data_IF_191839192218
#
_entry.id   IF_191839192218
#
_cell.length_a   1.000
_cell.length_b   1.000
_cell.length_c   1.000
_cell.angle_alpha   90.00
_cell.angle_beta   90.00
_cell.angle_gamma   90.00
#
_symmetry.space_group_name_H-M   'P 1'
#
loop_
_entity.id
_entity.type
_entity.pdbx_description
1 polymer ?
#
# COMPACT_ATOMS: atom_id res chain seq x y z
N UNK A 1 -93.08 -9.78 -25.31
CA UNK A 1 -93.00 -9.14 -23.96
C UNK A 1 -91.86 -10.00 -23.05
N UNK A 2 -91.03 -9.16 -22.23
CA UNK A 2 -88.89 -9.19 -21.80
C UNK A 2 -89.61 -10.90 -20.61
N UNK A 3 -88.58 -11.22 -20.09
CA UNK A 3 -87.80 -11.19 -18.92
C UNK A 3 -87.70 -12.85 -18.90
N UNK A 4 -87.18 -13.60 -18.72
CA UNK A 4 -85.54 -13.74 -18.34
C UNK A 4 -85.07 -14.95 -17.84
N UNK A 5 -83.81 -15.20 -18.03
CA UNK A 5 -83.08 -15.97 -17.36
C UNK A 5 -82.52 -17.46 -18.53
N UNK A 6 -81.59 -16.86 -18.74
CA UNK A 6 -80.35 -18.54 -19.42
C UNK A 6 -79.79 -19.33 -18.11
N UNK A 7 -79.65 -19.90 -18.37
CA UNK A 7 -79.55 -20.97 -17.57
C UNK A 7 -78.62 -22.48 -18.07
N UNK A 8 -77.28 -22.65 -17.67
CA UNK A 8 -76.87 -24.19 -17.30
C UNK A 8 -76.00 -24.83 -18.58
N UNK A 9 -74.75 -25.08 -18.56
CA UNK A 9 -73.91 -25.99 -19.37
C UNK A 9 -72.46 -25.66 -19.55
N UNK A 10 -71.69 -25.45 -18.72
CA UNK A 10 -70.33 -26.72 -18.86
C UNK A 10 -69.53 -26.17 -19.39
N UNK A 11 -67.86 -26.50 -19.12
CA UNK A 11 -67.51 -26.95 -18.05
C UNK A 11 -65.71 -26.62 -17.56
N UNK A 12 -65.22 -27.47 -16.74
CA UNK A 12 -64.10 -26.77 -16.04
C UNK A 12 -62.74 -26.30 -16.56
N UNK A 13 -62.15 -25.15 -15.92
CA UNK A 13 -60.85 -25.49 -15.70
C UNK A 13 -60.68 -25.01 -14.20
N UNK A 14 -59.74 -25.88 -13.49
CA UNK A 14 -59.38 -25.71 -11.86
C UNK A 14 -58.85 -24.51 -11.52
N UNK A 15 -59.18 -24.15 -10.65
CA UNK A 15 -58.58 -23.99 -9.12
C UNK A 15 -57.41 -23.58 -9.14
N UNK A 16 -56.86 -22.82 -8.88
CA UNK A 16 -55.34 -21.77 -8.58
C UNK A 16 -55.94 -21.69 -7.39
N UNK A 17 -55.35 -22.35 -6.17
CA UNK A 17 -55.80 -21.59 -5.15
C UNK A 17 -55.18 -20.47 -4.40
N UNK A 18 -55.47 -19.80 -3.91
CA UNK A 18 -55.25 -18.51 -3.05
C UNK A 18 -54.56 -19.16 -1.71
N UNK A 19 -53.52 -18.94 -1.27
CA UNK A 19 -53.47 -18.59 0.44
C UNK A 19 -51.60 -18.51 0.79
N UNK A 20 -51.21 -17.84 1.14
CA UNK A 20 -52.16 -17.11 2.09
C UNK A 20 -51.08 -15.33 2.89
N UNK A 21 -51.24 -14.55 2.35
CA UNK A 21 -50.47 -13.21 2.54
C UNK A 21 -50.40 -13.62 4.01
N UNK A 22 -49.32 -14.00 4.79
CA UNK A 22 -49.45 -13.38 6.32
C UNK A 22 -47.74 -12.55 6.61
N UNK A 23 -47.94 -11.29 6.48
CA UNK A 23 -46.52 -10.44 6.81
C UNK A 23 -45.86 -10.47 7.56
N UNK A 24 -44.19 -10.44 7.32
CA UNK A 24 -43.67 -9.38 8.46
C UNK A 24 -42.71 -8.72 7.39
N UNK A 25 -43.05 -7.60 7.98
CA UNK A 25 -42.49 -6.25 6.97
C UNK A 25 -41.11 -6.32 7.13
N UNK A 26 -40.19 -6.59 6.05
CA UNK A 26 -38.88 -6.72 5.73
C UNK A 26 -38.52 -4.79 5.66
N UNK A 27 -37.74 -4.93 6.91
CA UNK A 27 -36.76 -3.18 7.19
C UNK A 27 -35.73 -3.73 5.70
N UNK A 28 -35.87 -3.91 4.88
CA UNK A 28 -35.10 -4.09 3.25
C UNK A 28 -34.07 -2.90 3.01
N UNK A 29 -33.51 -2.51 3.94
CA UNK A 29 -32.22 -2.45 3.33
C UNK A 29 -31.35 -2.87 2.84
N UNK A 30 -30.88 -3.05 1.48
CA UNK A 30 -30.10 -4.01 1.01
C UNK A 30 -29.49 -4.34 1.86
N UNK A 31 -29.01 -5.56 2.75
CA UNK A 31 -27.74 -5.93 3.08
C UNK A 31 -26.63 -6.60 2.27
N UNK A 32 -25.32 -6.81 2.99
CA UNK A 32 -23.89 -6.86 2.32
C UNK A 32 -23.65 -8.50 2.74
N UNK A 33 -23.01 -9.23 1.53
CA UNK A 33 -22.75 -10.23 2.15
C UNK A 33 -22.05 -10.54 0.76
N UNK A 34 -20.92 -12.18 1.03
CA UNK A 34 -20.67 -12.43 0.16
C UNK A 34 -19.64 -13.67 0.49
N UNK A 35 -19.47 -14.82 -0.94
CA UNK A 35 -19.17 -16.14 -0.92
C UNK A 35 -17.49 -16.02 -0.55
N UNK A 36 -17.06 -17.01 -0.25
CA UNK A 36 -15.49 -17.13 0.43
C UNK A 36 -15.55 -18.27 0.33
N UNK A 37 -14.37 -18.99 -0.09
CA UNK A 37 -14.33 -20.42 -0.29
C UNK A 37 -12.51 -20.84 -0.47
N UNK A 38 -11.83 -21.61 0.37
CA UNK A 38 -10.34 -22.84 0.13
C UNK A 38 -10.17 -22.79 -1.29
N UNK A 39 -8.81 -21.97 -1.56
CA UNK A 39 -8.71 -22.23 -3.33
C UNK A 39 -7.74 -23.42 -3.30
N UNK A 40 -8.44 -24.90 -3.26
CA UNK A 40 -7.37 -25.84 -3.77
C UNK A 40 -7.87 -25.57 -5.42
N UNK A 41 -6.75 -25.11 -6.01
CA UNK A 41 -6.14 -25.66 -7.09
C UNK A 41 -7.35 -26.10 -8.60
N UNK A 42 -7.93 -24.58 -8.93
CA UNK A 42 -8.56 -24.98 -10.16
C UNK A 42 -8.95 -23.69 -11.09
N UNK A 43 -8.16 -23.31 -11.90
CA UNK A 43 -8.74 -22.02 -12.99
C UNK A 43 -9.75 -21.95 -13.24
N UNK A 44 -10.60 -21.20 -12.73
CA UNK A 44 -11.91 -21.23 -13.79
C UNK A 44 -12.60 -19.41 -13.35
N UNK A 45 -12.39 -18.58 -14.20
CA UNK A 45 -13.30 -17.76 -14.86
C UNK A 45 -13.97 -16.81 -14.06
N UNK A 46 -14.40 -15.75 -14.58
CA UNK A 46 -15.17 -14.54 -14.68
C UNK A 46 -15.31 -13.20 -13.71
N UNK A 47 -15.32 -12.16 -14.26
CA UNK A 47 -15.10 -11.44 -15.21
C UNK A 47 -15.03 -9.75 -14.99
N UNK A 48 -13.67 -9.05 -15.90
CA UNK A 48 -14.15 -8.06 -16.33
C UNK A 48 -12.86 -6.77 -16.66
N UNK A 49 -12.64 -6.47 -17.50
CA UNK A 49 -11.22 -5.53 -17.76
C UNK A 49 -10.13 -6.02 -17.98
N UNK A 50 -9.84 -5.86 -19.78
CA UNK A 50 -9.60 -5.20 -20.48
C UNK A 50 -8.23 -4.85 -21.05
N UNK A 51 -7.61 -5.38 -22.13
CA UNK A 51 -6.33 -4.61 -22.70
C UNK A 51 -5.41 -5.77 -22.99
N UNK A 52 -5.70 -5.71 -25.04
CA UNK A 52 -4.63 -5.92 -25.61
C UNK A 52 -3.14 -6.04 -25.04
N UNK A 53 -2.52 -7.05 -25.65
CA UNK A 53 -1.10 -7.09 -25.55
C UNK A 53 -0.85 -8.99 -26.51
N UNK A 54 -0.25 -9.40 -27.45
CA UNK A 54 0.92 -8.39 -28.51
C UNK A 54 1.31 -9.59 -28.60
N UNK A 55 1.56 -9.91 -29.71
CA UNK A 55 2.64 -11.28 -30.54
C UNK A 55 3.71 -10.57 -30.23
N UNK A 56 4.90 -11.00 -29.85
CA UNK A 56 6.24 -11.79 -30.74
C UNK A 56 7.52 -12.75 -29.72
N UNK A 57 7.38 -13.94 -29.81
CA UNK A 57 8.57 -14.13 -31.45
C UNK A 57 9.98 -13.66 -30.63
N UNK A 58 10.47 -14.95 -30.76
CA UNK A 58 11.92 -15.05 -31.20
C UNK A 58 13.37 -15.22 -30.55
N UNK A 59 14.31 -16.24 -30.57
CA UNK A 59 15.80 -16.01 -30.62
C UNK A 59 16.35 -16.38 -29.36
N UNK A 60 17.48 -17.02 -29.10
CA UNK A 60 18.28 -17.96 -29.49
C UNK A 60 19.68 -17.35 -30.65
N UNK A 61 20.90 -17.58 -29.81
CA UNK A 61 21.88 -17.77 -30.44
C UNK A 61 22.47 -17.51 -29.07
N UNK A 62 24.14 -17.87 -28.61
CA UNK A 62 24.91 -18.67 -29.62
C UNK A 62 26.35 -18.21 -29.46
N UNK A 63 27.33 -18.90 -28.15
CA UNK A 63 28.44 -19.70 -28.13
C UNK A 63 29.55 -18.78 -28.52
N UNK A 64 31.19 -18.95 -28.10
CA UNK A 64 32.43 -19.10 -27.41
C UNK A 64 32.89 -17.48 -28.12
N UNK A 65 34.48 -17.37 -27.34
CA UNK A 65 35.56 -18.31 -27.05
C UNK A 65 36.62 -17.67 -26.06
N UNK A 66 37.93 -18.80 -25.86
CA UNK A 66 38.33 -18.89 -25.01
C UNK A 66 39.88 -17.81 -25.12
N UNK A 67 40.48 -17.32 -23.97
CA UNK A 67 41.91 -18.37 -23.75
C UNK A 67 42.94 -17.86 -22.29
N UNK A 68 43.11 -18.80 -21.68
CA UNK A 68 43.90 -18.63 -20.61
C UNK A 68 45.78 -18.80 -20.70
N UNK A 69 45.99 -18.27 -19.91
CA UNK A 69 47.61 -18.89 -19.17
C UNK A 69 48.22 -18.02 -18.34
N UNK A 70 48.81 -18.78 -17.11
CA UNK A 70 49.47 -18.10 -16.35
C UNK A 70 49.30 -18.41 -14.33
N UNK A 71 50.18 -19.75 -14.34
CA UNK A 71 50.86 -20.04 -13.02
C UNK A 71 51.86 -18.84 -12.74
N UNK A 72 52.26 -18.33 -11.47
CA UNK A 72 52.31 -19.31 -9.97
C UNK A 72 52.96 -18.32 -9.22
N UNK A 73 53.02 -18.65 -7.93
CA UNK A 73 53.19 -17.67 -7.16
C UNK A 73 54.83 -17.80 -6.48
N UNK A 74 55.06 -16.79 -5.51
CA UNK A 74 55.88 -16.46 -4.04
C UNK A 74 56.46 -15.66 -3.92
N UNK A 75 56.23 -16.26 -2.13
CA UNK A 75 56.53 -14.95 -0.96
C UNK A 75 57.95 -14.71 -0.62
N UNK A 76 58.23 -13.47 -0.16
CA UNK A 76 59.09 -12.56 0.64
C UNK A 76 60.57 -12.46 0.20
N UNK A 77 61.31 -11.74 0.67
CA UNK A 77 61.19 -11.30 2.52
C UNK A 77 61.56 -9.89 2.44
N UNK A 78 60.96 -9.18 3.63
CA UNK A 78 61.73 -8.28 5.24
C UNK A 78 62.88 -7.05 4.79
N UNK A 79 62.59 -6.15 5.24
CA UNK A 79 63.47 -5.08 6.15
C UNK A 79 64.80 -4.29 5.61
N UNK A 80 65.19 -2.97 6.24
CA UNK A 80 65.22 -2.09 7.61
C UNK A 80 64.09 -1.15 7.29
N UNK A 81 63.62 -0.02 8.45
CA UNK A 81 63.92 0.84 8.80
C UNK A 81 65.51 1.21 9.08
N UNK A 82 65.77 2.36 8.70
CA UNK A 82 66.50 3.40 8.85
C UNK A 82 66.35 5.06 9.23
N UNK A 83 66.83 5.40 10.68
CA UNK A 83 66.74 6.94 10.37
C UNK A 83 67.45 8.14 10.10
N UNK A 84 67.20 9.36 9.70
CA UNK A 84 68.47 10.50 9.73
C UNK A 84 67.35 11.61 10.04
N UNK A 85 68.09 12.56 10.90
CA UNK A 85 68.14 13.84 11.78
C UNK A 85 68.09 14.90 10.12
N UNK A 86 67.49 16.26 10.11
CA UNK A 86 68.10 17.46 9.82
C UNK A 86 66.93 18.41 9.64
N UNK A 87 67.47 19.16 9.47
CA UNK A 87 66.83 20.94 8.94
C UNK A 87 65.67 21.78 9.49
N UNK A 88 66.05 22.81 9.80
CA UNK A 88 64.84 23.72 10.09
C UNK A 88 64.60 24.60 9.27
N UNK A 89 63.54 24.86 9.06
CA UNK A 89 62.44 26.23 8.68
C UNK A 89 62.91 26.83 6.89
N UNK A 90 61.91 28.03 6.74
CA UNK A 90 60.97 28.56 7.33
C UNK A 90 59.43 28.14 6.74
N UNK A 91 58.45 28.51 6.99
CA UNK A 91 57.20 28.63 7.48
C UNK A 91 56.73 29.69 5.86
N UNK A 92 55.94 29.16 5.08
CA UNK A 92 55.55 30.16 3.87
C UNK A 92 54.55 29.93 4.28
N UNK A 93 53.70 31.46 4.81
CA UNK A 93 52.46 31.33 4.87
C UNK A 93 51.97 31.99 3.17
N UNK A 94 51.14 31.24 2.55
CA UNK A 94 50.30 31.81 1.05
C UNK A 94 49.46 30.44 0.94
N UNK A 95 48.12 31.07 1.55
CA UNK A 95 47.16 32.26 1.34
C UNK A 95 46.66 31.34 0.06
N UNK A 96 45.45 31.38 0.05
CA UNK A 96 44.41 30.97 -0.53
C UNK A 96 43.66 29.78 -0.72
N UNK A 97 43.03 28.80 -0.03
CA UNK A 97 42.29 27.73 -0.50
C UNK A 97 41.01 27.14 -0.15
N UNK A 98 40.31 27.46 1.17
CA UNK A 98 39.48 27.31 1.87
C UNK A 98 38.21 26.80 0.94
N UNK A 99 38.08 26.26 0.31
CA UNK A 99 36.90 25.46 -0.46
C UNK A 99 36.79 24.09 -1.07
N UNK A 100 37.56 22.89 -0.26
CA UNK A 100 37.13 21.78 -0.47
C UNK A 100 35.99 20.60 -0.03
N UNK A 101 36.76 21.26 1.78
CA UNK A 101 36.74 20.67 3.00
C UNK A 101 34.75 21.07 3.25
N UNK A 102 34.35 22.02 2.85
CA UNK A 102 32.55 21.90 2.99
C UNK A 102 32.02 21.57 1.62
N UNK A 103 32.36 21.95 0.44
CA UNK A 103 31.79 21.23 -0.47
C UNK A 103 31.75 19.61 -0.42
N UNK A 104 33.03 18.60 0.58
CA UNK A 104 32.83 17.07 0.40
C UNK A 104 31.87 16.83 1.36
N UNK A 105 32.15 17.25 2.58
CA UNK A 105 30.99 17.83 3.62
C UNK A 105 29.46 17.42 3.23
N UNK A 106 29.10 18.44 2.40
CA UNK A 106 27.85 18.12 2.02
C UNK A 106 27.65 17.41 1.22
N UNK A 107 28.71 17.29 0.24
CA UNK A 107 28.70 15.91 -0.50
C UNK A 107 28.22 14.71 0.07
N UNK A 108 29.20 14.15 1.21
CA UNK A 108 28.77 13.30 2.05
C UNK A 108 27.60 13.14 2.60
N UNK A 109 27.13 14.15 3.43
CA UNK A 109 25.43 14.60 3.83
C UNK A 109 24.30 13.77 2.80
N UNK A 110 24.65 14.58 1.86
CA UNK A 110 23.69 14.40 0.44
C UNK A 110 23.47 12.81 0.17
N UNK A 111 25.00 12.30 0.21
CA UNK A 111 25.14 10.76 -0.22
C UNK A 111 24.42 9.93 1.15
N UNK A 112 24.64 10.15 2.61
CA UNK A 112 24.31 9.74 3.44
C UNK A 112 22.73 9.49 3.35
N UNK A 113 22.11 10.92 3.24
CA UNK A 113 21.13 11.00 3.21
C UNK A 113 20.19 10.16 2.02
N UNK A 114 20.73 9.99 1.34
CA UNK A 114 20.28 8.45 0.05
C UNK A 114 20.30 7.33 0.45
N UNK A 115 21.39 7.36 0.49
CA UNK A 115 21.69 6.10 1.96
C UNK A 115 20.37 5.77 2.51
N UNK A 116 19.90 6.35 3.69
CA UNK A 116 18.98 6.56 4.69
C UNK A 116 17.96 5.72 4.13
N UNK A 117 17.78 6.54 2.67
CA UNK A 117 16.51 6.77 2.19
C UNK A 117 15.96 5.29 1.36
N UNK A 118 17.24 5.08 0.60
CA UNK A 118 17.58 3.41 0.21
C UNK A 118 16.93 2.39 1.06
N UNK A 119 17.92 2.35 2.06
CA UNK A 119 17.87 1.49 3.58
C UNK A 119 16.36 1.28 3.69
N UNK A 120 15.52 2.25 4.28
CA UNK A 120 14.26 2.44 4.51
C UNK A 120 13.21 2.46 4.06
N UNK A 121 13.44 2.47 2.26
CA UNK A 121 12.56 1.78 0.83
C UNK A 121 13.30 0.25 1.58
N UNK A 122 14.10 -0.33 1.01
CA UNK A 122 14.31 -1.79 1.15
C UNK A 122 13.95 -2.21 2.61
N UNK A 123 13.66 -2.10 3.37
CA UNK A 123 12.82 -2.27 4.51
C UNK A 123 11.63 -2.68 4.29
N UNK A 124 10.53 -1.61 3.74
CA UNK A 124 9.24 -1.78 2.96
C UNK A 124 9.25 -3.00 2.49
N UNK A 125 9.37 -3.50 1.90
CA UNK A 125 9.95 -4.58 0.53
C UNK A 125 9.50 -5.81 0.72
N UNK A 126 10.48 -6.19 1.74
CA UNK A 126 11.12 -7.44 2.34
C UNK A 126 9.65 -8.34 2.70
N UNK A 127 8.55 -8.26 3.00
CA UNK A 127 7.69 -8.70 3.60
C UNK A 127 6.62 -9.19 2.80
N UNK A 128 6.41 -9.86 2.00
CA UNK A 128 5.16 -10.57 1.01
C UNK A 128 5.35 -12.00 1.35
N UNK A 129 5.26 -12.95 2.00
CA UNK A 129 5.38 -14.07 2.01
C UNK A 129 3.55 -14.29 2.54
N UNK A 130 3.18 -15.17 1.75
CA UNK A 130 1.81 -15.59 1.46
C UNK A 130 1.03 -14.72 1.11
N UNK A 131 -0.47 -15.33 0.27
CA UNK A 131 -1.62 -14.96 -1.00
C UNK A 131 -1.43 -13.29 -0.71
N UNK A 132 -1.88 -12.73 -2.05
CA UNK A 132 -1.94 -11.22 -1.62
C UNK A 132 -2.90 -11.09 -1.13
N UNK A 133 -3.03 -10.78 0.52
CA UNK A 133 -4.46 -9.55 0.96
C UNK A 133 -4.82 -8.64 0.65
N UNK A 134 -6.07 -8.34 0.19
CA UNK A 134 -6.75 -7.20 0.02
C UNK A 134 -6.27 -6.08 0.68
N UNK A 135 -5.62 -4.97 -0.18
CA UNK A 135 -5.49 -3.34 0.47
C UNK A 135 -6.29 -2.54 1.18
N UNK A 136 -6.54 -2.55 2.05
CA UNK A 136 -7.64 -1.75 3.04
C UNK A 136 -7.36 -0.24 2.04
N UNK A 137 -8.22 0.31 1.24
CA UNK A 137 -8.02 1.68 0.50
C UNK A 137 -8.95 2.75 1.11
N UNK A 138 -9.66 2.30 1.94
CA UNK A 138 -11.14 3.16 2.64
C UNK A 138 -10.73 3.64 3.86
N UNK A 139 -10.36 4.63 4.00
CA UNK A 139 -10.49 5.29 5.81
C UNK A 139 -11.85 4.76 6.40
N UNK A 140 -11.96 4.05 7.64
CA UNK A 140 -13.13 3.53 8.49
C UNK A 140 -13.11 3.96 9.60
N UNK A 141 -14.32 4.99 10.04
CA UNK A 141 -14.52 5.19 11.47
C UNK A 141 -15.45 3.72 12.43
N UNK A 142 -14.85 3.46 13.31
CA UNK A 142 -16.00 2.53 13.93
C UNK A 142 -16.97 2.99 14.65
N UNK A 143 -17.52 1.23 14.11
CA UNK A 143 -19.29 1.83 14.62
C UNK A 143 -19.40 2.53 15.87
N UNK A 144 -20.43 3.47 16.23
CA UNK A 144 -20.34 4.03 17.96
C UNK A 144 -20.82 3.48 18.98
N UNK A 145 -20.14 3.52 19.76
CA UNK A 145 -20.43 2.39 20.94
C UNK A 145 -21.80 2.32 21.57
N UNK A 146 -22.44 1.37 21.72
CA UNK A 146 -23.50 0.79 21.97
C UNK A 146 -25.09 0.98 20.81
N UNK A 147 -24.11 0.75 19.68
CA UNK A 147 -24.83 0.37 18.51
C UNK A 147 -25.20 -1.18 18.49
N UNK A 148 -24.33 -1.65 19.10
CA UNK A 148 -24.48 -3.46 18.86
C UNK A 148 -25.51 -3.57 19.95
N UNK A 149 -26.41 -4.38 19.85
CA UNK A 149 -27.40 -5.37 21.30
C UNK A 149 -26.08 -6.35 21.26
N UNK A 150 -25.09 -6.79 22.28
CA UNK A 150 -24.57 -7.81 22.71
C UNK A 150 -25.07 -8.99 22.01
N UNK A 151 -24.50 -10.05 21.23
CA UNK A 151 -24.81 -11.27 21.55
C UNK A 151 -24.02 -12.44 21.77
N UNK A 152 -23.70 -13.66 21.83
CA UNK A 152 -22.91 -14.76 21.87
C UNK A 152 -22.11 -14.64 20.45
N UNK A 153 -20.74 -15.03 20.43
CA UNK A 153 -19.50 -14.72 19.85
C UNK A 153 -19.68 -15.74 18.45
N UNK A 154 -20.61 -16.82 18.89
CA UNK A 154 -20.26 -18.19 18.28
C UNK A 154 -21.51 -19.13 18.12
N UNK A 155 -21.55 -19.74 17.39
CA UNK A 155 -22.08 -21.41 17.42
C UNK A 155 -21.41 -22.41 16.52
N UNK A 156 -21.08 -23.54 17.49
CA UNK A 156 -20.44 -24.59 17.00
C UNK A 156 -20.85 -25.69 16.75
N UNK A 157 -21.45 -26.11 15.22
CA UNK A 157 -22.30 -27.61 15.11
C UNK A 157 -21.27 -28.84 14.86
N UNK A 158 -19.76 -28.09 14.62
CA UNK A 158 -19.21 -29.26 14.19
C UNK A 158 -17.53 -29.83 14.80
N UNK A 159 -17.96 -29.16 16.53
CA UNK A 159 -17.52 -29.61 17.62
C UNK A 159 -15.75 -29.19 17.49
N UNK A 160 -15.68 -28.27 16.81
CA UNK A 160 -14.10 -27.73 16.21
C UNK A 160 -13.43 -26.65 17.88
N UNK A 161 -14.36 -26.46 18.37
CA UNK A 161 -14.14 -25.35 19.55
C UNK A 161 -14.09 -26.41 20.29
N UNK A 162 -13.08 -25.95 21.22
CA UNK A 162 -12.24 -26.50 22.35
C UNK A 162 -11.92 -25.59 23.32
N UNK A 163 -11.37 -24.67 22.72
CA UNK A 163 -10.79 -23.23 24.04
C UNK A 163 -11.72 -21.85 23.40
N UNK A 164 -12.54 -21.61 23.62
CA UNK A 164 -13.78 -21.09 23.65
C UNK A 164 -13.02 -19.57 23.95
N UNK A 165 -12.18 -19.76 25.23
CA UNK A 165 -11.62 -17.89 25.56
C UNK A 165 -10.42 -17.18 24.12
N UNK A 166 -9.66 -18.52 24.03
CA UNK A 166 -8.71 -18.46 22.90
C UNK A 166 -9.70 -17.38 21.14
N UNK A 167 -10.59 -18.39 20.87
CA UNK A 167 -11.14 -18.02 19.65
C UNK A 167 -12.23 -16.61 20.07
N UNK A 168 -13.15 -16.95 21.70
CA UNK A 168 -13.49 -15.02 21.51
C UNK A 168 -12.96 -13.79 21.56
N UNK A 169 -11.43 -14.04 22.41
CA UNK A 169 -10.21 -12.78 22.53
C UNK A 169 -10.27 -12.01 20.87
N UNK A 170 -10.22 -12.99 19.87
CA UNK A 170 -10.06 -12.39 18.80
C UNK A 170 -11.27 -11.60 17.94
N UNK A 171 -12.41 -12.65 18.49
CA UNK A 171 -13.70 -11.84 17.84
C UNK A 171 -13.61 -10.31 18.59
N UNK A 172 -13.80 -10.74 19.97
CA UNK A 172 -14.23 -9.45 20.90
C UNK A 172 -12.72 -8.32 20.47
N UNK A 173 -11.35 -8.94 20.28
CA UNK A 173 -10.24 -8.05 19.41
C UNK A 173 -11.12 -7.14 17.79
N UNK A 174 -12.22 -7.84 17.55
CA UNK A 174 -12.40 -7.29 15.99
C UNK A 174 -13.57 -6.07 16.27
N UNK A 175 -14.67 -6.75 17.02
CA UNK A 175 -15.13 -6.00 18.27
C UNK A 175 -15.13 -4.61 18.48
N UNK A 176 -13.89 -4.65 19.36
CA UNK A 176 -13.47 -2.91 20.27
C UNK A 176 -12.54 -2.52 18.90
N UNK A 177 -12.41 -3.06 17.97
CA UNK A 177 -11.51 -2.60 16.93
C UNK A 177 -12.62 -1.52 15.96
N UNK A 178 -13.64 -2.26 15.10
CA UNK A 178 -14.50 -1.90 14.39
C UNK A 178 -15.94 -1.62 14.84
N UNK A 179 -16.16 -1.54 16.24
CA UNK A 179 -17.32 -1.34 17.02
C UNK A 179 -18.29 -2.23 16.33
N UNK A 180 -18.15 -3.06 15.45
CA UNK A 180 -19.51 -4.34 14.92
C UNK A 180 -18.74 -5.42 15.53
N UNK A 181 -19.59 -6.15 16.03
CA UNK A 181 -19.62 -7.86 16.52
C UNK A 181 -20.19 -8.51 15.27
N UNK A 182 -18.91 -8.92 15.42
CA UNK A 182 -18.54 -10.35 14.55
C UNK A 182 -19.60 -11.95 15.44
N UNK A 183 -20.15 -12.49 14.74
CA UNK A 183 -20.74 -13.47 15.09
C UNK A 183 -20.10 -15.03 14.17
N UNK A 184 -19.75 -16.29 14.56
CA UNK A 184 -19.04 -17.35 13.46
C UNK A 184 -20.26 -18.28 14.25
N UNK A 185 -20.38 -18.85 12.65
CA UNK A 185 -21.41 -20.18 12.97
C UNK A 185 -20.96 -21.38 11.94
N UNK A 186 -20.42 -22.24 12.71
CA UNK A 186 -19.26 -23.33 11.90
C UNK A 186 -20.75 -24.25 11.60
N UNK A 187 -20.20 -25.36 10.77
CA UNK A 187 -21.32 -26.06 10.45
C UNK A 187 -21.01 -27.08 9.58
N UNK A 188 -20.82 -28.13 8.95
CA UNK A 188 -20.71 -28.84 7.52
C UNK A 188 -22.70 -29.30 7.38
N UNK A 189 -23.71 -28.65 7.27
CA UNK A 189 -24.75 -29.27 7.04
C UNK A 189 -25.40 -28.39 7.00
N UNK A 190 -25.78 -27.79 5.68
CA UNK A 190 -27.33 -26.37 5.35
C UNK A 190 -27.96 -27.71 5.16
N UNK A 191 -29.35 -27.41 5.45
CA UNK A 191 -30.68 -27.35 4.97
C UNK A 191 -30.81 -29.10 5.16
N UNK A 192 -29.46 -29.84 6.10
CA UNK A 192 -29.76 -31.44 5.79
C UNK A 192 -28.95 -31.86 4.71
N UNK A 193 -28.37 -31.11 4.03
CA UNK A 193 -26.91 -31.58 2.88
C UNK A 193 -25.68 -31.38 3.14
N UNK A 194 -24.22 -32.15 2.83
CA UNK A 194 -23.44 -31.26 2.86
C UNK A 194 -23.05 -31.23 1.60
N UNK A 195 -23.64 -30.88 0.53
CA UNK A 195 -23.33 -29.83 -0.94
C UNK A 195 -24.26 -29.06 -1.30
N UNK A 196 -24.15 -28.07 -0.55
CA UNK A 196 -25.05 -26.57 -0.62
C UNK A 196 -24.36 -26.32 -1.97
N UNK A 197 -25.20 -25.69 -2.51
CA UNK A 197 -25.46 -24.68 -3.15
C UNK A 197 -24.70 -23.44 -2.90
N UNK A 198 -23.98 -22.32 -3.45
CA UNK A 198 -24.06 -20.82 -3.17
C UNK A 198 -25.30 -20.23 -2.74
N UNK A 199 -26.47 -20.54 -3.24
CA UNK A 199 -27.78 -19.91 -3.54
C UNK A 199 -28.24 -20.48 -1.90
N UNK A 200 -28.05 -22.15 -1.72
CA UNK A 200 -28.47 -22.34 -0.21
C UNK A 200 -27.69 -21.80 0.54
N UNK A 201 -26.15 -21.46 0.74
CA UNK A 201 -25.57 -20.54 1.71
C UNK A 201 -26.04 -19.56 2.41
N UNK A 202 -26.26 -18.90 1.36
CA UNK A 202 -26.53 -17.04 1.04
C UNK A 202 -28.10 -17.30 1.39
N UNK A 203 -29.10 -18.59 1.34
CA UNK A 203 -30.23 -18.32 2.19
C UNK A 203 -30.42 -18.45 3.61
N UNK A 204 -29.70 -19.46 3.73
CA UNK A 204 -29.36 -20.02 5.02
C UNK A 204 -28.76 -18.92 6.25
N UNK A 205 -27.55 -18.10 5.47
CA UNK A 205 -26.91 -17.39 6.47
C UNK A 205 -28.20 -15.81 6.45
N UNK A 206 -28.81 -15.57 5.46
CA UNK A 206 -30.04 -14.58 5.63
C UNK A 206 -31.24 -14.78 6.48
N UNK A 207 -31.52 -15.77 6.37
CA UNK A 207 -32.29 -16.73 7.18
C UNK A 207 -31.88 -16.34 8.74
N UNK A 208 -30.31 -16.81 8.77
CA UNK A 208 -29.85 -16.91 10.33
C UNK A 208 -29.74 -15.36 10.85
N UNK A 209 -29.36 -14.64 10.20
CA UNK A 209 -29.10 -13.23 10.23
C UNK A 209 -30.43 -12.58 11.20
N UNK A 210 -31.45 -12.32 10.81
CA UNK A 210 -33.23 -12.35 11.07
C UNK A 210 -32.99 -12.91 12.27
N UNK A 211 -32.86 -14.25 12.30
CA UNK A 211 -33.28 -14.76 13.58
C UNK A 211 -32.23 -14.81 14.85
N UNK A 212 -30.97 -14.35 14.69
CA UNK A 212 -30.26 -13.78 15.41
C UNK A 212 -30.13 -12.79 15.93
N UNK A 213 -30.05 -11.37 15.46
CA UNK A 213 -29.72 -10.51 15.53
C UNK A 213 -31.17 -9.31 15.49
N UNK A 214 -31.50 -8.55 16.40
CA UNK A 214 -32.35 -7.41 16.54
C UNK A 214 -32.35 -6.01 15.67
N UNK A 215 -30.58 -5.96 15.42
CA UNK A 215 -30.00 -4.65 15.08
C UNK A 215 -29.57 -5.01 14.20
N UNK A 216 -28.83 -4.27 13.27
CA UNK A 216 -27.71 -3.81 12.57
C UNK A 216 -26.67 -3.58 12.16
N UNK A 217 -25.93 -4.08 13.28
CA UNK A 217 -24.42 -3.77 13.95
C UNK A 217 -23.83 -4.96 13.88
N UNK A 218 -24.11 -6.20 13.43
CA UNK A 218 -23.59 -6.99 13.26
C UNK A 218 -22.92 -8.19 12.31
N UNK A 219 -22.02 -8.62 12.36
CA UNK A 219 -21.40 -9.20 11.13
C UNK A 219 -21.11 -10.91 11.26
N UNK A 220 -22.52 -11.40 10.76
CA UNK A 220 -22.18 -13.03 10.27
C UNK A 220 -21.55 -13.72 9.92
N UNK A 221 -20.72 -14.72 10.05
CA UNK A 221 -19.65 -15.31 9.16
C UNK A 221 -20.59 -16.85 9.38
N UNK A 222 -21.73 -17.54 8.31
CA UNK A 222 -21.36 -18.99 8.25
C UNK A 222 -20.27 -19.78 7.35
N UNK A 223 -19.76 -20.17 8.28
CA UNK A 223 -18.34 -20.91 8.11
C UNK A 223 -18.76 -22.75 7.63
N UNK A 224 -18.77 -23.21 6.27
CA UNK A 224 -19.67 -24.46 6.12
C UNK A 224 -18.01 -25.19 6.09
N UNK A 225 -17.94 -26.10 6.25
CA UNK A 225 -16.75 -27.33 6.41
C UNK A 225 -17.26 -28.99 6.08
N UNK A 226 -16.52 -29.39 5.12
CA UNK A 226 -16.87 -30.95 5.07
C UNK A 226 -15.74 -31.64 4.71
N UNK A 227 -14.83 -32.44 4.67
CA UNK A 227 -14.02 -33.31 3.84
C UNK A 227 -12.83 -32.82 3.83
N UNK A 228 -12.52 -31.43 4.77
CA UNK A 228 -11.29 -30.50 4.36
C UNK A 228 -11.18 -29.59 3.50
N UNK A 229 -12.57 -29.24 3.11
CA UNK A 229 -12.85 -28.48 1.94
C UNK A 229 -13.96 -27.59 2.98
N UNK A 230 -13.42 -26.01 2.46
CA UNK A 230 -14.60 -25.02 3.20
C UNK A 230 -14.82 -24.17 2.15
N UNK A 231 -16.41 -23.84 2.45
CA UNK A 231 -16.67 -22.59 1.79
C UNK A 231 -17.29 -21.70 3.13
N UNK A 232 -17.92 -20.16 2.83
CA UNK A 232 -18.13 -19.19 3.80
C UNK A 232 -18.86 -18.15 3.56
N UNK A 233 -19.94 -17.68 3.86
CA UNK A 233 -20.94 -16.48 3.52
C UNK A 233 -21.10 -15.56 4.38
N UNK A 234 -20.78 -14.96 4.36
CA UNK A 234 -20.98 -13.72 5.41
C UNK A 234 -21.81 -12.47 4.88
N UNK A 235 -22.56 -12.08 5.75
CA UNK A 235 -23.78 -11.06 6.16
C UNK A 235 -23.46 -10.10 6.98
N UNK A 236 -23.41 -9.36 6.29
CA UNK A 236 -23.29 -7.49 7.13
C UNK A 236 -24.42 -6.68 7.01
N UNK A 237 -25.31 -6.63 8.74
CA UNK A 237 -25.93 -5.37 8.98
C UNK A 237 -25.79 -4.14 8.02
N UNK A 238 -27.11 -3.69 7.98
CA UNK A 238 -26.96 -2.43 7.31
C UNK A 238 -26.30 -1.15 7.86
N UNK A 239 -26.30 -1.26 9.39
CA UNK A 239 -25.40 -0.15 10.16
C UNK A 239 -23.91 -0.63 10.20
N UNK A 240 -23.73 -1.79 10.10
CA UNK A 240 -22.17 -2.34 9.99
C UNK A 240 -21.50 -1.71 8.79
N UNK A 241 -21.94 -2.01 7.72
CA UNK A 241 -21.72 -1.82 6.68
C UNK A 241 -21.05 -0.37 5.87
N UNK A 242 -20.58 0.89 7.01
CA UNK A 242 -20.09 1.53 6.98
C UNK A 242 -18.76 1.47 7.39
N UNK A 243 -18.41 0.19 8.26
CA UNK A 243 -16.89 -0.21 8.45
C UNK A 243 -16.92 -1.46 7.70
N UNK A 244 -17.79 -2.33 7.98
CA UNK A 244 -18.04 -3.55 6.98
C UNK A 244 -18.00 -3.84 5.61
N UNK A 245 -17.30 -2.75 5.01
CA UNK A 245 -17.91 -2.72 3.20
C UNK A 245 -17.39 -4.01 2.68
N UNK A 246 -18.01 -4.25 1.36
CA UNK A 246 -16.94 -5.31 0.46
C UNK A 246 -15.61 -5.22 0.14
N UNK A 247 -14.76 -4.32 0.37
CA UNK A 247 -13.38 -4.64 0.72
C UNK A 247 -12.80 -5.18 1.65
N UNK A 248 -13.87 -4.21 2.99
CA UNK A 248 -13.69 -5.31 4.53
C UNK A 248 -13.80 -6.50 4.53
N UNK A 249 -14.77 -6.87 3.57
CA UNK A 249 -15.35 -8.19 3.81
C UNK A 249 -14.15 -9.19 3.36
N UNK A 250 -13.84 -8.55 1.80
CA UNK A 250 -12.82 -9.57 1.26
C UNK A 250 -11.45 -9.43 2.44
N UNK A 251 -11.08 -8.38 2.76
CA UNK A 251 -9.97 -8.46 3.79
C UNK A 251 -9.79 -9.42 4.62
N UNK A 252 -10.93 -9.63 4.84
CA UNK A 252 -11.57 -10.64 6.45
C UNK A 252 -11.43 -12.06 5.79
N UNK A 253 -11.97 -12.38 4.65
CA UNK A 253 -11.97 -13.72 3.48
C UNK A 253 -10.67 -13.83 3.26
N UNK A 254 -9.97 -13.15 3.47
CA UNK A 254 -8.19 -13.27 2.86
C UNK A 254 -7.32 -13.87 3.78
N UNK A 255 -7.66 -13.76 5.21
CA UNK A 255 -6.97 -13.82 6.58
C UNK A 255 -7.49 -15.52 7.03
N UNK A 256 -8.89 -15.57 6.82
CA UNK A 256 -9.58 -16.63 6.51
C UNK A 256 -8.86 -17.62 5.74
N UNK A 257 -8.70 -17.27 4.24
CA UNK A 257 -8.06 -18.35 3.14
C UNK A 257 -6.84 -18.62 3.81
N UNK A 258 -5.73 -17.76 4.11
CA UNK A 258 -4.46 -17.52 4.30
C UNK A 258 -4.30 -18.81 5.49
N UNK A 259 -5.18 -18.63 6.82
CA UNK A 259 -4.60 -19.19 8.14
C UNK A 259 -5.56 -20.59 8.02
N UNK A 260 -6.68 -21.10 7.21
CA UNK A 260 -7.27 -22.12 7.28
C UNK A 260 -6.55 -23.39 6.97
N UNK A 261 -5.52 -23.56 5.94
CA UNK A 261 -4.42 -24.31 5.95
C UNK A 261 -2.81 -24.38 6.82
N UNK A 262 -3.11 -23.45 7.38
CA UNK A 262 -1.61 -23.32 8.58
C UNK A 262 -1.94 -24.37 9.37
N UNK A 263 -1.23 -25.63 9.53
CA UNK A 263 -0.91 -26.49 10.14
C UNK A 263 -0.75 -25.92 11.92
N UNK A 264 -0.02 -25.31 11.86
CA UNK A 264 0.77 -24.84 13.20
C UNK A 264 -0.25 -23.85 13.81
N UNK A 265 -1.47 -23.74 13.21
CA UNK A 265 -2.60 -22.98 14.04
C UNK A 265 -3.49 -23.75 14.81
N UNK A 266 -4.02 -24.14 15.39
CA UNK A 266 -5.81 -24.71 16.52
C UNK A 266 -6.85 -23.93 15.90
N UNK A 267 -8.01 -24.75 15.70
CA UNK A 267 -9.17 -24.30 14.95
C UNK A 267 -8.93 -22.48 15.55
N UNK A 268 -9.13 -22.53 17.16
CA UNK A 268 -9.16 -21.30 17.35
C UNK A 268 -8.42 -20.08 17.40
N UNK A 269 -7.35 -20.43 17.04
CA UNK A 269 -6.32 -19.51 16.96
C UNK A 269 -6.22 -19.00 15.36
N UNK A 270 -6.81 -20.06 14.87
CA UNK A 270 -6.85 -19.95 12.84
C UNK A 270 -7.56 -18.51 13.11
N UNK A 271 -9.49 -18.61 13.75
CA UNK A 271 -10.34 -18.08 13.68
C UNK A 271 -9.75 -16.52 14.23
N UNK A 272 -9.43 -17.28 15.90
CA UNK A 272 -8.84 -15.44 16.59
C UNK A 272 -7.53 -14.80 15.76
N UNK A 273 -7.22 -14.96 15.24
CA UNK A 273 -5.66 -14.82 14.08
C UNK A 273 -6.61 -13.65 12.96
N UNK A 274 -7.25 -14.34 12.81
CA UNK A 274 -8.16 -13.88 11.24
C UNK A 274 -8.77 -13.04 11.61
N UNK A 275 -9.40 -12.78 12.73
CA UNK A 275 -10.53 -12.17 12.82
C UNK A 275 -9.35 -10.71 13.19
N UNK A 276 -8.42 -11.10 13.98
CA UNK A 276 -7.49 -9.73 14.69
C UNK A 276 -6.92 -9.13 14.18
N UNK A 277 -6.35 -10.14 12.88
CA UNK A 277 -5.69 -9.06 12.05
C UNK A 277 -5.96 -8.87 10.99
N UNK A 278 -7.14 -9.00 10.54
CA UNK A 278 -8.73 -8.26 9.80
C UNK A 278 -9.07 -7.12 10.46
N UNK A 279 -9.46 -7.48 11.20
CA UNK A 279 -9.65 -5.74 11.99
C UNK A 279 -8.59 -5.02 12.21
N UNK A 280 -7.56 -5.34 12.13
CA UNK A 280 -5.88 -4.17 12.48
C UNK A 280 -6.31 -3.24 11.04
N UNK A 281 -6.18 -4.51 9.68
CA UNK A 281 -6.03 -4.47 8.13
C UNK A 281 -7.40 -3.60 7.89
N UNK A 282 -8.63 -3.99 8.01
CA UNK A 282 -10.10 -2.72 8.05
C UNK A 282 -9.45 -1.65 8.63
N UNK A 283 -9.01 -0.87 9.76
CA UNK A 283 -9.09 0.08 10.23
C UNK A 283 -7.89 0.77 9.80
N UNK A 284 -6.32 0.42 9.27
CA UNK A 284 -5.58 1.04 8.90
C UNK A 284 -5.36 0.89 7.11
N UNK A 285 -5.13 2.22 6.65
CA UNK A 285 -5.53 2.84 5.21
C UNK A 285 -3.86 2.16 5.05
N UNK A 286 -4.22 1.43 4.21
CA UNK A 286 -2.81 1.26 2.78
C UNK A 286 -2.76 2.22 2.59
N UNK A 287 -1.29 2.73 2.88
CA UNK A 287 -0.92 4.56 2.06
C UNK A 287 0.27 3.57 0.68
N UNK A 288 0.05 3.90 -0.71
CA UNK A 288 0.80 3.70 -1.34
C UNK A 288 2.50 3.96 -1.00
N UNK A 289 3.32 2.32 -1.38
CA UNK A 289 4.60 2.80 -0.89
C UNK A 289 5.33 3.97 -1.93
N UNK A 290 4.72 4.14 -2.70
CA UNK A 290 5.33 4.89 -4.02
C UNK A 290 4.95 6.63 -3.60
N UNK A 291 4.09 7.25 -2.57
CA UNK A 291 3.64 8.57 -2.41
C UNK A 291 5.22 8.60 -1.43
N UNK A 292 5.37 7.79 -0.64
CA UNK A 292 6.90 7.98 -0.02
C UNK A 292 7.60 8.01 -0.92
N UNK A 293 8.12 7.40 -1.78
CA UNK A 293 8.84 6.86 -2.55
C UNK A 293 9.14 8.63 -3.88
N UNK A 294 8.68 9.07 -3.94
CA UNK A 294 8.02 10.46 -4.84
C UNK A 294 8.06 11.86 -3.77
N UNK A 295 7.55 11.64 -2.81
CA UNK A 295 8.32 12.77 -1.65
C UNK A 295 9.96 13.12 -2.13
N UNK A 296 10.39 11.75 -1.49
CA UNK A 296 11.70 11.72 -1.18
C UNK A 296 12.63 11.92 -2.57
N UNK A 297 12.08 11.39 -4.05
CA UNK A 297 12.17 11.96 -5.03
C UNK A 297 12.23 13.98 -5.07
N UNK A 298 11.20 14.32 -4.77
CA UNK A 298 11.07 15.41 -5.03
C UNK A 298 11.86 16.20 -4.17
N UNK A 299 12.49 16.09 -2.72
CA UNK A 299 13.58 16.25 -1.60
C UNK A 299 14.57 16.64 -2.49
N UNK A 300 15.39 15.40 -3.31
CA UNK A 300 16.37 15.10 -3.44
C UNK A 300 16.18 15.98 -4.62
N UNK A 301 15.33 16.81 -5.86
CA UNK A 301 15.15 16.98 -6.80
C UNK A 301 15.76 18.26 -6.30
N UNK A 302 15.21 18.91 -5.31
CA UNK A 302 15.23 20.19 -4.65
C UNK A 302 16.09 20.24 -3.94
N UNK A 303 16.92 19.83 -3.53
CA UNK A 303 18.28 20.26 -2.71
C UNK A 303 19.53 19.91 -3.94
N UNK A 304 19.62 19.19 -5.52
CA UNK A 304 20.12 19.68 -6.35
C UNK A 304 19.97 20.70 -7.03
N UNK A 305 18.66 21.22 -6.64
CA UNK A 305 18.31 22.89 -7.60
C UNK A 305 18.83 23.87 -6.63
N UNK A 306 19.01 23.71 -5.34
CA UNK A 306 19.29 24.57 -4.81
C UNK A 306 21.12 24.59 -4.40
N UNK A 307 21.73 23.67 -4.67
CA UNK A 307 22.92 23.18 -4.44
C UNK A 307 23.56 23.97 -6.10
N UNK A 308 22.74 23.50 -7.09
CA UNK A 308 23.06 24.49 -8.57
C UNK A 308 22.78 25.79 -8.15
N UNK A 309 21.91 26.73 -7.92
CA UNK A 309 21.59 27.76 -7.24
C UNK A 309 22.57 28.30 -6.39
N UNK A 310 23.28 27.71 -5.38
CA UNK A 310 23.95 27.99 -4.69
C UNK A 310 25.87 28.35 -5.27
N UNK A 311 25.47 27.45 -6.46
CA UNK A 311 27.41 27.40 -6.79
C UNK A 311 26.96 28.14 -7.50
N UNK A 312 26.05 28.81 -8.73
CA UNK A 312 25.68 29.77 -8.98
C UNK A 312 26.17 31.32 -9.37
N UNK A 313 25.50 31.11 -7.92
CA UNK A 313 25.16 32.67 -6.83
C UNK A 313 26.82 32.95 -6.65
N UNK A 314 27.47 31.59 -5.90
CA UNK A 314 28.95 31.93 -5.34
C UNK A 314 30.06 32.61 -6.85
N UNK A 315 29.72 31.80 -7.84
CA UNK A 315 30.44 32.44 -9.03
C UNK A 315 30.26 33.53 -9.96
N UNK A 316 28.80 33.90 -9.41
CA UNK A 316 29.34 35.36 -9.79
C UNK A 316 29.63 36.64 -9.27
N UNK A 317 29.56 35.98 -7.78
CA UNK A 317 30.13 36.71 -6.44
C UNK A 317 31.78 36.55 -6.82
N UNK A 318 32.24 35.71 -7.38
CA UNK A 318 33.70 35.71 -7.50
C UNK A 318 34.29 36.27 -8.82
N UNK A 319 32.80 36.09 -9.80
CA UNK A 319 33.54 37.30 -11.58
C UNK A 319 33.24 38.90 -10.43
N UNK A 320 32.27 39.05 -9.89
CA UNK A 320 32.40 40.68 -9.85
C UNK A 320 33.68 41.10 -8.68
N UNK A 321 34.14 40.27 -7.81
CA UNK A 321 35.31 40.27 -7.32
C UNK A 321 36.47 40.44 -8.20
N UNK A 322 36.62 39.48 -9.11
CA UNK A 322 37.73 39.71 -10.10
C UNK A 322 37.68 41.39 -10.79
N UNK A 323 36.34 41.74 -11.09
CA UNK A 323 35.99 42.72 -12.21
C UNK A 323 36.20 43.70 -11.34
N UNK A 324 36.14 43.87 -10.17
CA UNK A 324 36.56 44.92 -8.92
C UNK A 324 37.72 44.98 -8.87
N UNK A 325 38.46 44.12 -9.21
CA UNK A 325 40.07 44.19 -8.25
C UNK A 325 40.86 44.75 -10.17
N UNK A 326 40.11 44.20 -11.46
CA UNK A 326 40.56 44.78 -12.87
C UNK A 326 40.08 46.41 -12.33
N UNK A 327 38.88 46.72 -12.05
CA UNK A 327 38.93 48.21 -11.96
C UNK A 327 39.84 48.94 -10.86
N UNK A 328 40.29 48.18 -9.47
CA UNK A 328 40.99 48.92 -9.13
C UNK A 328 42.22 49.18 -9.80
N UNK A 329 42.75 47.96 -10.25
CA UNK A 329 44.04 47.90 -11.03
C UNK A 329 44.30 48.60 -12.26
N UNK A 330 43.39 49.45 -12.28
CA UNK A 330 43.37 50.06 -14.32
C UNK A 330 43.93 50.96 -13.91
N UNK A 331 45.15 51.24 -14.61
CA UNK A 331 45.78 52.47 -14.18
C UNK A 331 44.97 53.79 -14.63
N UNK A 332 45.05 55.11 -14.18
CA UNK A 332 44.51 56.25 -14.13
C UNK A 332 45.12 57.13 -15.15
N UNK A 333 46.12 56.36 -16.20
CA UNK A 333 46.48 56.93 -17.01
C UNK A 333 45.28 56.80 -18.92
N UNK A 334 44.49 56.09 -18.16
CA UNK A 334 43.28 56.40 -19.67
C UNK A 334 42.02 57.32 -19.09
N UNK A 335 42.06 57.77 -18.18
CA UNK A 335 41.33 59.18 -18.36
C UNK A 335 41.49 60.50 -18.27
N UNK A 336 43.55 60.32 -18.27
CA UNK A 336 43.87 61.58 -18.04
C UNK A 336 44.51 62.39 -19.24
N UNK A 337 44.71 61.72 -20.33
CA UNK A 337 45.40 62.18 -21.55
C UNK A 337 44.86 62.54 -22.92
N UNK A 338 43.20 61.58 -23.16
CA UNK A 338 42.73 61.43 -24.72
C UNK A 338 41.82 62.55 -24.83
N UNK A 339 41.26 62.88 -23.51
CA UNK A 339 40.21 64.30 -23.30
C UNK A 339 40.89 65.08 -22.92
N UNK A 340 41.94 65.42 -22.61
CA UNK A 340 42.25 66.47 -22.26
C UNK A 340 43.11 67.32 -23.33
N UNK A 341 44.00 66.08 -24.32
CA UNK A 341 44.44 66.78 -25.73
C UNK A 341 43.68 67.25 -26.82
N UNK A 342 42.24 66.55 -26.43
CA UNK A 342 40.97 66.78 -27.95
C UNK A 342 40.65 68.01 -27.24
N UNK A 343 40.68 68.19 -26.13
CA UNK A 343 40.03 69.53 -25.53
C UNK A 343 41.52 70.57 -25.62
N UNK A 344 42.54 69.97 -25.48
CA UNK A 344 43.30 71.64 -26.05
C UNK A 344 43.88 72.08 -27.68
N UNK A 345 43.79 70.56 -28.37
CA UNK A 345 43.38 70.77 -30.02
C UNK A 345 42.68 72.15 -30.47
N UNK A 346 40.83 71.59 -29.54
CA UNK A 346 39.93 72.02 -30.03
C UNK A 346 40.08 73.78 -29.77
N UNK A 347 41.03 74.33 -28.70
CA UNK A 347 40.86 75.79 -28.26
C UNK A 347 42.46 76.42 -28.82
N UNK A 348 43.02 75.69 -29.12
CA UNK A 348 44.65 76.27 -30.21
C UNK A 348 44.06 76.20 -31.29
N UNK A 349 43.32 75.99 -31.88
CA UNK A 349 43.14 76.24 -33.61
C UNK A 349 41.96 77.62 -33.48
N UNK A 350 41.41 78.34 -32.65
CA UNK A 350 40.33 78.72 -32.74
C UNK A 350 41.27 81.03 -32.30
N UNK A 351 42.37 80.79 -31.82
CA UNK A 351 43.39 82.19 -31.52
C UNK A 351 44.52 82.55 -32.56
N UNK A 352 44.04 81.91 -33.62
CA UNK A 352 45.13 82.02 -34.93
C UNK A 352 44.56 83.09 -36.46
N UNK A 353 43.28 83.71 -36.37
CA UNK A 353 42.83 84.11 -36.86
C UNK A 353 42.50 86.30 -36.92
#
# INVERSE_FOLDING_TARGET
MARGGGSFGGGGRGGGSFGGSRGGGSFGGSRGGGSFGGRSGGSFGGRSGGSFRGSSSGGIFGSSKSTGTGFGPVFGPRIPMGGGFGGGRPQRSSGGGGCGCVTLIVVLIVIAVIFIVIFSLWGSMNSSGGGDITFSSVKRDPLPKGSVNETEYYTDRLGWINNETKLISGLKHFYEKTGVQPYLYLTDTINGSHFPTEQDLEAFATDLYDELFTDEAHLLIVFFEYEGQYKGWYIVGTQAKSVIDAEAGNILADYIDRYYYDSSLSNEEFFSKAFTDAADRIMTVTRSPWITVFIVLGVVVLVIVLFIWWKKHKEQKNLEAKRREEMLNTPLERFGTTEAEDLMKKYQDDNEQ
#
